data_IF_777221483513
#
_entry.id   IF_777221483513
#
_cell.length_a   1.000
_cell.length_b   1.000
_cell.length_c   1.000
_cell.angle_alpha   90.00
_cell.angle_beta   90.00
_cell.angle_gamma   90.00
#
_symmetry.space_group_name_H-M   'P 1'
#
loop_
_entity.id
_entity.type
_entity.pdbx_description
1 polymer ?
#
# COMPACT_ATOMS: atom_id res chain seq x y z
N UNK A 1 42.74 -30.77 16.04
CA UNK A 1 42.69 -30.27 17.15
C UNK A 1 42.04 -28.57 17.16
N UNK A 2 42.57 -27.99 16.52
CA UNK A 2 42.05 -26.64 16.30
C UNK A 2 41.01 -25.91 15.92
N UNK A 3 40.61 -26.38 14.43
CA UNK A 3 39.93 -26.27 13.67
C UNK A 3 38.24 -26.64 14.73
N UNK A 4 38.36 -27.50 15.32
CA UNK A 4 37.28 -28.53 15.97
C UNK A 4 36.53 -27.57 17.30
N UNK A 5 37.32 -26.73 17.54
CA UNK A 5 37.22 -25.93 19.08
C UNK A 5 36.76 -24.40 18.37
N UNK A 6 36.97 -24.16 16.79
CA UNK A 6 37.02 -22.77 16.50
C UNK A 6 35.74 -22.66 16.25
N UNK A 7 35.04 -23.99 15.34
CA UNK A 7 33.87 -23.79 14.52
C UNK A 7 32.33 -23.31 15.97
N UNK A 8 32.65 -24.15 16.76
CA UNK A 8 31.42 -24.02 17.72
C UNK A 8 31.33 -22.26 18.57
N UNK A 9 32.28 -21.98 18.37
CA UNK A 9 32.94 -20.67 18.83
C UNK A 9 32.32 -19.29 17.95
N UNK A 10 32.78 -19.69 16.49
CA UNK A 10 31.96 -18.68 15.67
C UNK A 10 30.67 -19.21 15.69
N UNK A 11 29.85 -19.96 15.52
CA UNK A 11 28.86 -20.27 15.29
C UNK A 11 27.83 -19.51 16.56
N UNK A 12 28.45 -19.91 17.79
CA UNK A 12 27.66 -19.07 18.57
C UNK A 12 27.99 -17.79 18.91
N UNK A 13 28.66 -17.19 18.13
CA UNK A 13 28.88 -15.32 18.07
C UNK A 13 27.82 -15.04 16.95
N UNK A 14 28.33 -15.94 16.12
CA UNK A 14 27.06 -15.35 15.38
C UNK A 14 25.36 -15.23 15.59
N UNK A 15 24.88 -16.51 16.15
CA UNK A 15 23.59 -16.81 16.99
C UNK A 15 23.53 -15.40 17.44
N UNK A 16 24.56 -16.06 18.50
CA UNK A 16 24.32 -14.09 19.60
C UNK A 16 23.98 -12.78 18.67
N UNK A 17 24.60 -12.47 17.49
CA UNK A 17 24.89 -11.11 16.82
C UNK A 17 23.26 -11.16 15.88
N UNK A 18 22.83 -12.06 15.76
CA UNK A 18 21.64 -12.71 15.22
C UNK A 18 20.38 -12.21 16.43
N UNK A 19 20.78 -13.04 17.36
CA UNK A 19 19.49 -12.65 18.73
C UNK A 19 19.71 -11.19 19.08
N UNK A 20 20.87 -10.40 18.92
CA UNK A 20 20.64 -9.09 19.25
C UNK A 20 20.27 -8.23 18.77
N UNK A 21 20.70 -8.44 17.07
CA UNK A 21 19.90 -7.87 15.77
C UNK A 21 18.35 -8.01 15.94
N UNK A 22 18.17 -8.76 16.25
CA UNK A 22 16.49 -9.07 16.40
C UNK A 22 16.25 -8.01 17.64
N UNK A 23 16.61 -8.63 18.59
CA UNK A 23 16.00 -8.11 19.95
C UNK A 23 15.76 -6.55 19.72
N UNK A 24 17.01 -6.01 19.56
CA UNK A 24 17.57 -4.24 18.80
C UNK A 24 16.17 -3.62 18.27
N UNK A 25 15.82 -4.96 17.18
CA UNK A 25 14.84 -4.15 16.04
C UNK A 25 13.34 -4.35 16.46
N UNK A 26 13.26 -5.36 17.36
CA UNK A 26 11.95 -5.86 17.97
C UNK A 26 11.34 -4.93 19.12
N UNK A 27 12.66 -4.42 19.78
CA UNK A 27 12.65 -3.30 20.90
C UNK A 27 12.78 -2.31 20.82
N UNK A 28 13.04 -1.88 19.53
CA UNK A 28 13.63 -0.03 18.81
C UNK A 28 12.23 0.52 19.88
N UNK A 29 12.35 1.58 20.39
CA UNK A 29 11.16 2.82 20.81
C UNK A 29 10.78 2.69 19.38
N UNK A 30 9.39 2.93 19.51
CA UNK A 30 8.54 3.27 18.27
C UNK A 30 7.36 4.62 18.84
N UNK A 31 6.95 5.53 17.28
CA UNK A 31 5.52 5.75 17.88
C UNK A 31 4.66 4.86 18.02
N UNK A 32 3.93 5.04 18.75
CA UNK A 32 2.59 3.97 18.62
C UNK A 32 1.17 5.03 17.87
N UNK A 33 1.33 6.31 17.50
CA UNK A 33 0.10 6.86 17.12
C UNK A 33 0.27 6.70 15.59
N UNK A 34 -1.34 6.14 15.23
CA UNK A 34 -1.87 5.58 14.23
C UNK A 34 -3.07 6.81 13.86
N UNK A 35 -2.77 7.06 12.61
CA UNK A 35 -3.49 8.26 11.68
C UNK A 35 -4.30 7.65 10.87
N UNK A 36 -5.79 7.92 11.11
CA UNK A 36 -7.01 7.28 10.24
C UNK A 36 -7.12 8.17 9.59
N UNK A 37 -7.93 8.32 8.65
CA UNK A 37 -8.50 9.19 7.59
C UNK A 37 -10.36 8.55 7.84
N UNK A 38 -11.31 9.69 8.12
CA UNK A 38 -12.75 9.03 8.13
C UNK A 38 -13.32 9.72 6.36
N UNK A 39 -14.24 9.02 6.06
CA UNK A 39 -14.85 9.31 5.13
C UNK A 39 -14.30 11.15 4.35
N UNK A 40 -14.36 11.27 3.39
CA UNK A 40 -13.90 12.64 2.61
C UNK A 40 -15.59 13.06 1.86
N UNK A 41 -16.53 14.34 1.89
CA UNK A 41 -17.33 14.98 1.45
C UNK A 41 -16.56 16.25 0.28
N UNK A 42 -17.21 15.60 -1.15
CA UNK A 42 -16.74 16.29 -2.35
C UNK A 42 -18.32 16.98 -2.75
N UNK A 43 -18.05 18.50 -2.56
CA UNK A 43 -18.83 19.24 -3.08
C UNK A 43 -18.78 19.83 -4.08
N UNK A 44 -19.01 20.53 -5.41
CA UNK A 44 -19.14 20.78 -6.52
C UNK A 44 -19.50 22.44 -6.26
N UNK A 45 -19.25 22.93 -6.72
CA UNK A 45 -20.16 24.64 -6.65
C UNK A 45 -19.69 25.39 -8.02
N UNK A 46 -20.15 26.47 -8.36
CA UNK A 46 -20.23 26.99 -9.74
C UNK A 46 -18.43 28.09 -9.39
N UNK A 47 -17.96 27.91 -7.89
CA UNK A 47 -16.74 28.70 -8.07
C UNK A 47 -15.74 27.48 -7.84
N UNK A 48 -16.13 26.06 -8.16
CA UNK A 48 -15.24 24.93 -8.21
C UNK A 48 -15.60 23.92 -6.99
N UNK A 49 -14.72 22.88 -6.80
CA UNK A 49 -14.95 22.06 -6.01
C UNK A 49 -13.91 22.00 -4.48
N UNK A 50 -15.10 21.95 -3.24
CA UNK A 50 -14.90 22.16 -1.80
C UNK A 50 -14.62 20.36 -1.24
N UNK A 51 -13.56 20.03 -0.65
CA UNK A 51 -13.02 18.57 -0.55
C UNK A 51 -12.92 18.82 1.37
N UNK A 52 -13.88 18.40 2.22
CA UNK A 52 -13.59 18.33 3.56
C UNK A 52 -13.59 16.86 3.84
N UNK A 53 -12.10 17.04 5.22
CA UNK A 53 -12.61 15.05 5.77
C UNK A 53 -12.01 15.28 6.74
N UNK A 54 -12.26 14.73 8.10
CA UNK A 54 -11.62 14.24 9.27
C UNK A 54 -10.45 13.27 9.07
N UNK A 55 -9.22 13.38 9.78
CA UNK A 55 -8.40 12.52 10.47
C UNK A 55 -8.38 12.08 12.23
N UNK A 56 -8.06 11.03 12.49
CA UNK A 56 -8.00 10.94 14.10
C UNK A 56 -6.83 10.06 14.33
N UNK A 57 -6.05 10.67 15.30
CA UNK A 57 -4.80 10.18 15.17
C UNK A 57 -5.34 9.84 17.01
N UNK A 58 -4.95 7.96 16.83
CA UNK A 58 -5.14 7.54 18.08
C UNK A 58 -3.70 7.09 18.55
N UNK A 59 -3.34 7.16 19.86
CA UNK A 59 -2.61 6.73 20.96
C UNK A 59 -3.29 5.39 21.25
N UNK A 60 -2.93 4.34 20.94
CA UNK A 60 -2.89 2.68 21.50
C UNK A 60 -2.35 2.67 22.75
N UNK A 61 -0.96 2.96 22.81
CA UNK A 61 -0.35 2.68 23.91
C UNK A 61 -1.17 3.29 25.39
N UNK A 62 -0.66 2.52 26.55
CA UNK A 62 -1.45 2.44 27.49
C UNK A 62 -0.84 3.64 28.52
N UNK A 63 0.53 4.28 28.47
CA UNK A 63 1.38 5.25 29.32
C UNK A 63 1.93 6.03 28.75
N UNK A 64 2.45 5.85 27.30
CA UNK A 64 3.65 6.77 26.62
C UNK A 64 2.03 7.92 25.99
N UNK A 65 2.90 9.28 26.35
CA UNK A 65 2.03 10.31 26.13
C UNK A 65 3.22 10.88 24.61
N UNK A 66 3.31 11.04 23.42
CA UNK A 66 3.61 11.51 22.11
C UNK A 66 2.71 12.77 22.01
N UNK A 67 3.82 13.62 21.44
CA UNK A 67 3.39 14.71 20.94
C UNK A 67 3.34 14.99 19.85
N UNK A 68 2.17 15.99 19.09
CA UNK A 68 1.82 16.05 17.88
C UNK A 68 2.58 17.74 17.42
N UNK A 69 4.12 18.27 17.30
CA UNK A 69 4.08 19.47 17.29
C UNK A 69 3.81 20.06 15.73
N UNK A 70 3.78 18.97 15.14
CA UNK A 70 3.94 19.86 13.43
C UNK A 70 2.90 18.74 12.84
N UNK A 71 2.01 19.67 11.56
CA UNK A 71 1.18 18.83 10.80
C UNK A 71 0.58 20.01 10.03
N UNK A 72 0.76 19.34 8.78
CA UNK A 72 0.51 20.22 7.70
C UNK A 72 0.03 19.02 6.29
N UNK A 73 -0.77 19.68 5.32
CA UNK A 73 -1.29 19.03 3.66
C UNK A 73 -0.03 19.69 2.98
N UNK A 74 0.26 18.37 2.14
CA UNK A 74 0.60 18.51 0.73
C UNK A 74 -0.49 18.22 -0.33
N UNK A 75 -1.69 18.65 -1.11
CA UNK A 75 -2.39 18.20 -1.63
C UNK A 75 -1.95 18.46 -3.36
N UNK A 76 -1.84 17.04 -3.90
CA UNK A 76 -1.62 17.02 -5.09
C UNK A 76 -2.61 16.89 -6.12
N UNK A 77 -2.91 17.41 -7.27
CA UNK A 77 -4.01 17.07 -8.35
C UNK A 77 -3.51 16.36 -9.04
N UNK A 78 -4.46 14.81 -9.62
CA UNK A 78 -4.54 14.00 -10.08
C UNK A 78 -5.58 13.86 -11.40
N UNK A 79 -5.21 14.43 -12.92
CA UNK A 79 -6.17 14.37 -13.95
C UNK A 79 -5.48 13.82 -15.57
N UNK A 80 -6.34 14.50 -16.26
CA UNK A 80 -6.32 14.69 -17.19
C UNK A 80 -5.51 15.87 -18.51
N UNK A 81 -4.69 16.14 -18.67
CA UNK A 81 -4.77 17.72 -19.30
C UNK A 81 -4.03 18.28 -17.69
N UNK A 82 -3.83 19.64 -18.32
CA UNK A 82 -3.02 20.87 -17.83
C UNK A 82 -2.96 20.70 -16.46
N UNK A 83 -3.78 22.09 -15.54
CA UNK A 83 -4.35 21.99 -14.25
C UNK A 83 -3.78 23.21 -13.56
N UNK A 84 -2.61 23.67 -14.30
CA UNK A 84 -2.04 25.19 -13.78
C UNK A 84 -3.03 26.49 -13.25
N UNK A 85 -3.73 25.67 -14.06
CA UNK A 85 -5.07 27.08 -13.89
C UNK A 85 -5.79 26.62 -12.82
N UNK A 86 -5.86 25.64 -12.34
CA UNK A 86 -6.49 25.37 -10.66
C UNK A 86 -5.91 26.30 -9.74
N UNK A 87 -6.59 27.04 -8.81
CA UNK A 87 -5.82 27.45 -7.65
C UNK A 87 -6.46 26.44 -6.57
N UNK A 88 -5.51 26.01 -5.74
CA UNK A 88 -5.92 25.36 -4.70
C UNK A 88 -4.98 26.06 -3.40
N UNK A 89 -5.85 26.15 -2.17
CA UNK A 89 -5.80 26.50 -0.94
C UNK A 89 -6.20 25.00 -0.21
N UNK A 90 -5.64 25.12 1.01
CA UNK A 90 -5.88 23.75 1.77
C UNK A 90 -5.43 24.68 3.09
N UNK A 91 -6.20 23.78 4.02
CA UNK A 91 -6.04 24.06 5.49
C UNK A 91 -6.34 22.85 6.78
N UNK A 92 -5.53 22.93 8.25
CA UNK A 92 -6.06 22.05 8.84
C UNK A 92 -6.89 22.65 10.26
N UNK A 93 -7.97 22.15 10.46
CA UNK A 93 -8.35 22.78 11.71
C UNK A 93 -8.25 22.04 12.80
N UNK A 94 -7.71 22.30 14.10
CA UNK A 94 -7.38 21.44 15.07
C UNK A 94 -9.03 20.76 16.04
N UNK A 95 -9.13 19.96 16.32
CA UNK A 95 -10.73 18.99 16.70
C UNK A 95 -10.09 18.40 18.02
N UNK A 96 -9.03 19.24 19.14
CA UNK A 96 -8.76 19.04 19.94
C UNK A 96 -9.91 18.32 21.12
N UNK A 97 -9.84 17.12 22.22
CA UNK A 97 -10.84 17.22 22.70
C UNK A 97 -11.03 18.22 23.92
N UNK A 98 -9.96 18.61 24.30
CA UNK A 98 -9.42 19.35 25.28
C UNK A 98 -8.91 20.78 25.42
N UNK A 99 -9.13 21.46 23.65
CA UNK A 99 -8.46 22.76 23.79
C UNK A 99 -9.40 23.46 22.67
N UNK A 100 -9.90 24.41 22.66
CA UNK A 100 -10.71 25.33 21.59
C UNK A 100 -9.50 25.66 20.50
N UNK A 101 -10.07 25.03 19.49
CA UNK A 101 -9.65 25.44 18.32
C UNK A 101 -9.66 26.77 18.04
N UNK A 102 -7.72 27.15 17.58
CA UNK A 102 -7.75 28.67 17.75
C UNK A 102 -8.04 29.19 16.07
N UNK A 103 -8.98 30.07 16.24
CA UNK A 103 -9.29 31.59 15.43
C UNK A 103 -8.34 31.49 13.33
N UNK A 104 -7.49 31.70 14.08
CA UNK A 104 -6.20 31.21 12.67
C UNK A 104 -6.39 30.00 12.36
N UNK A 105 -6.48 28.75 12.60
CA UNK A 105 -6.51 28.04 12.66
C UNK A 105 -4.80 27.27 12.85
N UNK A 106 -4.68 27.57 13.56
CA UNK A 106 -2.78 27.45 13.90
C UNK A 106 -2.84 26.07 14.61
N UNK A 107 -2.02 24.94 14.14
CA UNK A 107 -2.24 23.96 14.96
C UNK A 107 -0.99 23.81 16.23
N UNK A 108 -1.87 23.80 17.19
CA UNK A 108 -0.99 24.12 18.63
C UNK A 108 -1.02 22.54 18.87
N UNK A 109 0.69 22.49 19.33
CA UNK A 109 1.66 21.32 19.03
C UNK A 109 0.46 20.67 20.57
N UNK A 110 0.45 19.43 20.22
CA UNK A 110 -0.59 18.60 20.70
C UNK A 110 -0.08 17.22 21.60
N UNK A 111 -0.53 16.76 22.74
CA UNK A 111 -0.31 15.34 23.73
C UNK A 111 -0.94 14.59 23.25
N UNK A 112 -0.89 13.55 22.18
CA UNK A 112 -2.18 12.88 22.79
C UNK A 112 -1.39 11.31 23.72
N UNK A 113 -2.39 11.57 24.93
CA UNK A 113 -2.04 10.80 25.94
C UNK A 113 -2.14 9.56 25.60
N UNK A 114 -1.75 8.49 26.43
CA UNK A 114 -2.07 6.96 26.34
C UNK A 114 -3.68 6.72 26.27
N UNK A 115 -4.26 5.78 25.38
CA UNK A 115 -5.47 5.35 25.22
C UNK A 115 -6.49 6.44 25.04
N UNK A 116 -5.92 7.29 24.35
CA UNK A 116 -6.82 8.98 23.71
C UNK A 116 -5.79 9.25 22.40
N UNK A 117 -7.27 10.23 22.07
CA UNK A 117 -7.51 10.53 20.29
C UNK A 117 -7.21 12.12 20.29
N UNK A 118 -6.88 12.29 19.15
CA UNK A 118 -7.29 13.58 18.46
C UNK A 118 -7.42 13.72 17.08
N UNK A 119 -8.37 14.86 16.83
CA UNK A 119 -8.93 15.04 15.38
C UNK A 119 -8.43 16.23 14.92
N UNK A 120 -8.37 15.99 13.41
CA UNK A 120 -8.12 17.31 12.56
C UNK A 120 -8.57 17.19 11.59
N UNK A 121 -9.85 18.29 11.09
CA UNK A 121 -10.35 18.50 10.10
C UNK A 121 -9.52 18.86 9.10
N UNK A 122 -9.85 18.47 7.58
CA UNK A 122 -9.20 18.64 6.50
C UNK A 122 -9.82 19.37 5.59
N UNK A 123 -9.50 20.58 5.46
CA UNK A 123 -10.00 21.61 4.24
C UNK A 123 -9.73 21.60 2.92
N UNK A 124 -10.02 21.73 1.50
CA UNK A 124 -9.53 21.79 0.47
C UNK A 124 -10.37 22.63 -0.70
N UNK A 125 -9.87 23.60 -0.96
CA UNK A 125 -10.52 24.07 -1.77
C UNK A 125 -9.76 24.42 -3.35
N UNK A 126 -10.79 24.00 -4.41
CA UNK A 126 -9.95 23.92 -5.51
C UNK A 126 -11.06 25.13 -6.64
N UNK A 127 -10.38 25.80 -6.58
CA UNK A 127 -10.92 27.27 -7.81
C UNK A 127 -10.81 26.95 -9.00
N UNK A 128 -11.54 27.34 -10.00
CA UNK A 128 -10.98 27.24 -11.57
C UNK A 128 -12.35 27.81 -12.12
N UNK A 129 -12.05 28.61 -13.02
CA UNK A 129 -13.15 29.12 -14.40
C UNK A 129 -13.57 27.59 -15.39
N UNK A 130 -15.42 28.07 -14.19
CA UNK A 130 -15.63 26.51 -14.88
C UNK A 130 -16.21 26.28 -16.72
N UNK A 131 -16.25 25.53 -17.29
CA UNK A 131 -17.01 24.17 -17.01
C UNK A 131 -15.61 23.26 -16.65
N UNK A 132 -14.43 23.53 -16.97
CA UNK A 132 -13.39 22.72 -17.33
C UNK A 132 -13.08 21.50 -16.45
N UNK A 133 -13.24 22.04 -14.66
CA UNK A 133 -12.13 21.32 -13.95
C UNK A 133 -12.84 20.10 -13.88
N UNK A 134 -14.32 19.75 -13.49
CA UNK A 134 -14.70 18.59 -13.38
C UNK A 134 -14.38 17.55 -14.02
N UNK A 135 -14.32 17.47 -15.73
CA UNK A 135 -13.99 17.02 -16.98
C UNK A 135 -12.42 16.51 -16.80
N UNK A 136 -11.90 17.44 -16.11
CA UNK A 136 -10.45 17.47 -16.51
C UNK A 136 -9.31 16.98 -14.89
N UNK A 137 -10.46 16.83 -13.90
CA UNK A 137 -9.90 16.44 -12.71
C UNK A 137 -10.01 15.18 -11.96
N UNK A 138 -9.54 14.18 -12.00
CA UNK A 138 -9.81 12.63 -11.44
C UNK A 138 -10.30 12.57 -10.47
N UNK A 139 -8.54 12.95 -9.13
CA UNK A 139 -8.29 12.66 -8.23
C UNK A 139 -7.69 13.46 -7.24
N UNK A 140 -8.15 13.80 -5.95
CA UNK A 140 -7.06 14.15 -5.30
C UNK A 140 -5.96 13.75 -3.91
N UNK A 141 -4.94 13.89 -4.13
CA UNK A 141 -3.89 12.88 -3.52
C UNK A 141 -3.68 13.96 -2.31
N UNK A 142 -4.06 13.81 -1.13
CA UNK A 142 -3.69 14.74 0.05
C UNK A 142 -2.72 13.34 1.17
N UNK A 143 -1.40 14.53 1.12
CA UNK A 143 -0.45 14.30 1.45
C UNK A 143 -0.33 14.89 3.20
N UNK A 144 -0.47 14.17 4.19
CA UNK A 144 -0.29 14.68 5.45
C UNK A 144 0.64 14.57 6.38
N UNK A 145 1.85 15.16 6.60
CA UNK A 145 2.99 15.69 6.87
C UNK A 145 2.98 15.84 8.16
N UNK A 146 3.42 15.18 9.07
CA UNK A 146 3.21 15.29 10.59
C UNK A 146 4.72 14.73 11.25
N UNK A 147 4.72 14.94 12.45
CA UNK A 147 5.65 14.61 13.38
C UNK A 147 5.40 13.80 14.74
N UNK A 148 5.55 12.92 14.97
CA UNK A 148 5.87 12.58 15.94
C UNK A 148 6.97 12.42 16.91
N UNK A 149 6.42 13.42 18.20
CA UNK A 149 7.81 13.54 19.20
C UNK A 149 7.52 12.72 20.36
N UNK A 150 8.56 12.08 20.77
CA UNK A 150 8.34 11.32 22.22
C UNK A 150 9.97 10.76 22.59
N UNK A 151 10.02 9.62 23.28
CA UNK A 151 11.10 8.67 24.05
C UNK A 151 11.44 8.07 22.76
N UNK A 152 11.53 7.94 21.73
CA UNK A 152 11.89 7.49 20.00
C UNK A 152 12.65 8.53 19.50
N UNK A 153 12.67 10.01 20.35
CA UNK A 153 13.22 11.06 19.63
C UNK A 153 12.42 11.72 18.40
N UNK A 154 12.06 12.31 16.95
CA UNK A 154 11.50 13.18 16.00
C UNK A 154 11.57 12.35 15.12
N UNK A 155 10.18 11.87 14.85
CA UNK A 155 9.59 11.21 13.66
C UNK A 155 8.87 11.93 12.43
N UNK A 156 9.51 11.51 11.52
CA UNK A 156 8.43 12.22 10.42
C UNK A 156 7.61 11.31 10.00
N UNK A 157 6.57 11.68 9.73
CA UNK A 157 5.33 10.94 9.16
C UNK A 157 4.27 11.69 7.86
N UNK A 158 4.54 10.48 7.33
CA UNK A 158 3.52 10.89 5.93
C UNK A 158 2.92 10.25 5.31
N UNK A 159 1.51 10.27 5.82
CA UNK A 159 0.23 9.79 5.39
C UNK A 159 -0.76 10.23 4.02
N UNK A 160 -0.68 9.37 2.78
CA UNK A 160 -1.19 9.28 2.10
C UNK A 160 -2.92 9.00 1.47
N UNK A 161 -3.75 10.26 1.10
CA UNK A 161 -4.90 10.09 1.28
C UNK A 161 -5.46 10.15 0.18
N UNK A 162 -5.89 9.15 -0.83
CA UNK A 162 -6.92 9.47 -1.82
C UNK A 162 -8.21 9.71 -2.09
N UNK A 163 -8.42 10.92 -2.25
CA UNK A 163 -9.87 11.10 -2.42
C UNK A 163 -10.34 11.22 -4.44
N UNK A 164 -11.24 10.61 -4.21
CA UNK A 164 -11.61 10.25 -5.81
C UNK A 164 -12.74 11.20 -5.94
N UNK A 165 -12.75 12.41 -6.99
CA UNK A 165 -13.51 13.66 -7.45
C UNK A 165 -14.41 12.63 -8.54
N UNK A 166 -13.90 11.96 -9.37
CA UNK A 166 -14.52 11.42 -10.04
C UNK A 166 -14.83 9.54 -9.95
N UNK A 167 -15.95 9.05 -10.17
CA UNK A 167 -15.80 7.97 -10.40
C UNK A 167 -16.40 7.29 -11.41
N UNK A 168 -15.79 6.46 -12.32
CA UNK A 168 -16.28 5.67 -13.27
C UNK A 168 -17.85 4.87 -12.91
N UNK A 169 -18.22 4.92 -14.23
CA UNK A 169 -19.98 4.01 -13.63
C UNK A 169 -19.74 2.53 -13.87
N UNK A 170 -20.10 1.57 -12.88
CA UNK A 170 -19.93 0.32 -13.01
C UNK A 170 -20.56 -0.01 -14.66
N UNK A 171 -19.80 -1.09 -15.21
CA UNK A 171 -20.12 -1.41 -16.88
C UNK A 171 -21.71 -1.97 -16.53
N UNK A 172 -22.45 -1.97 -17.60
CA UNK A 172 -23.57 -2.44 -17.66
C UNK A 172 -23.30 -3.75 -18.10
N UNK A 173 -24.14 -4.59 -17.81
CA UNK A 173 -24.01 -5.96 -18.03
C UNK A 173 -24.14 -6.56 -19.66
N UNK A 174 -24.63 -5.38 -20.68
CA UNK A 174 -25.06 -5.65 -21.84
C UNK A 174 -23.79 -4.77 -22.82
N UNK A 175 -23.02 -4.09 -22.16
CA UNK A 175 -21.75 -3.33 -22.45
C UNK A 175 -20.55 -3.84 -22.30
N UNK A 176 -20.48 -5.07 -21.90
CA UNK A 176 -19.05 -5.60 -21.40
C UNK A 176 -18.45 -6.23 -22.32
N UNK A 177 -17.32 -5.92 -22.51
CA UNK A 177 -16.96 -6.28 -23.94
C UNK A 177 -15.50 -7.01 -23.54
N UNK A 178 -15.81 -8.64 -23.25
CA UNK A 178 -15.43 -9.56 -23.45
C UNK A 178 -14.49 -9.93 -24.45
N UNK A 179 -13.41 -10.48 -23.64
CA UNK A 179 -11.97 -11.04 -24.44
C UNK A 179 -12.33 -12.82 -24.50
N UNK A 180 -11.87 -13.06 -25.54
CA UNK A 180 -12.09 -14.69 -25.23
C UNK A 180 -10.86 -15.09 -25.26
N UNK A 181 -10.52 -16.27 -24.46
CA UNK A 181 -9.30 -16.53 -24.20
C UNK A 181 -9.31 -18.58 -23.93
N UNK A 182 -8.34 -19.43 -23.63
CA UNK A 182 -8.20 -20.86 -23.30
C UNK A 182 -9.36 -20.88 -22.69
N UNK A 183 -10.66 -21.56 -23.20
CA UNK A 183 -11.33 -22.07 -22.60
C UNK A 183 -11.84 -21.21 -21.39
N UNK A 184 -11.94 -19.83 -21.74
CA UNK A 184 -12.67 -18.93 -20.94
C UNK A 184 -12.53 -17.71 -21.91
N UNK A 185 -13.48 -16.79 -21.07
CA UNK A 185 -13.46 -15.49 -21.37
C UNK A 185 -13.12 -14.15 -20.58
N UNK A 186 -12.40 -13.19 -20.65
CA UNK A 186 -12.25 -12.14 -19.57
C UNK A 186 -12.85 -10.73 -19.73
N UNK A 187 -13.08 -10.16 -18.71
CA UNK A 187 -13.43 -8.80 -18.78
C UNK A 187 -12.34 -8.17 -17.81
N UNK A 188 -12.02 -6.91 -18.11
CA UNK A 188 -11.10 -5.87 -17.32
C UNK A 188 -11.86 -5.21 -17.12
N UNK A 189 -12.57 -4.57 -15.88
CA UNK A 189 -12.98 -3.75 -15.30
C UNK A 189 -12.50 -2.70 -14.49
N UNK A 190 -12.68 -1.78 -15.36
CA UNK A 190 -12.00 -0.35 -14.77
C UNK A 190 -12.52 0.09 -13.34
N UNK A 191 -11.77 1.06 -12.49
CA UNK A 191 -12.42 1.48 -11.32
C UNK A 191 -11.39 3.12 -11.33
N UNK A 192 -11.97 3.90 -10.08
CA UNK A 192 -11.55 4.99 -9.69
C UNK A 192 -9.44 4.39 -9.57
N UNK A 193 -8.79 5.19 -8.82
CA UNK A 193 -7.84 4.91 -8.17
C UNK A 193 -8.12 4.52 -6.73
N UNK A 194 -7.82 3.43 -6.39
CA UNK A 194 -8.18 2.88 -4.96
C UNK A 194 -7.12 2.90 -3.77
N UNK A 195 -7.63 3.38 -2.95
CA UNK A 195 -6.78 4.32 -1.91
C UNK A 195 -7.00 3.61 -0.43
N UNK A 196 -6.73 3.88 0.54
CA UNK A 196 -6.91 3.72 2.33
C UNK A 196 -8.39 4.45 2.69
N UNK A 197 -9.35 5.09 2.07
CA UNK A 197 -10.86 5.40 1.80
C UNK A 197 -11.62 3.97 1.37
N UNK A 198 -10.98 3.26 0.67
CA UNK A 198 -11.70 2.37 -0.08
C UNK A 198 -12.12 0.89 0.89
N UNK A 199 -13.15 0.79 0.90
CA UNK A 199 -13.41 -1.06 1.80
C UNK A 199 -13.38 -1.95 0.54
N UNK A 200 -12.92 -2.92 0.57
CA UNK A 200 -12.20 -3.87 -0.84
C UNK A 200 -13.80 -4.76 -1.24
N UNK A 201 -14.24 -4.54 -0.04
CA UNK A 201 -15.96 -5.66 -0.45
C UNK A 201 -17.00 -4.61 -0.98
N UNK A 202 -16.89 -3.70 -0.64
CA UNK A 202 -17.45 -2.37 -1.76
C UNK A 202 -17.16 -2.01 -2.49
N UNK A 203 -15.64 -2.31 -3.51
CA UNK A 203 -15.28 -1.92 -4.41
C UNK A 203 -15.45 -2.80 -5.47
N UNK A 204 -15.09 -4.13 -5.13
CA UNK A 204 -15.97 -5.25 -5.86
C UNK A 204 -17.21 -5.58 -5.96
N UNK A 205 -17.83 -5.06 -4.65
CA UNK A 205 -19.69 -5.52 -5.39
C UNK A 205 -19.83 -4.22 -6.16
N UNK A 206 -19.90 -2.61 -5.77
CA UNK A 206 -20.31 -1.77 -6.69
C UNK A 206 -19.32 -2.16 -8.61
N UNK A 207 -18.49 -2.47 -8.59
CA UNK A 207 -17.65 -2.23 -9.99
C UNK A 207 -17.65 -3.49 -10.50
N UNK A 208 -18.05 -5.13 -10.24
CA UNK A 208 -18.20 -6.19 -10.64
C UNK A 208 -19.92 -6.90 -10.34
N UNK A 209 -20.28 -6.36 -9.45
CA UNK A 209 -21.80 -6.88 -8.81
C UNK A 209 -22.78 -7.29 -10.00
N UNK A 210 -23.03 -5.99 -11.33
CA UNK A 210 -24.04 -6.35 -11.98
C UNK A 210 -23.45 -7.39 -13.14
N UNK A 211 -21.78 -7.56 -13.06
CA UNK A 211 -21.56 -9.18 -13.85
C UNK A 211 -21.22 -10.28 -14.09
N UNK A 212 -21.31 -10.24 -12.58
CA UNK A 212 -20.70 -12.01 -12.02
C UNK A 212 -22.03 -12.70 -12.40
N UNK A 213 -21.70 -14.15 -12.72
CA UNK A 213 -22.16 -15.09 -13.09
C UNK A 213 -22.09 -15.83 -11.86
N UNK A 214 -22.81 -17.59 -11.21
CA UNK A 214 -22.03 -18.48 -10.77
C UNK A 214 -20.73 -19.49 -12.13
N UNK A 215 -20.17 -19.43 -10.86
CA UNK A 215 -18.99 -20.30 -11.92
C UNK A 215 -17.61 -19.05 -12.57
N UNK A 216 -18.19 -17.87 -12.15
CA UNK A 216 -16.75 -17.10 -12.46
C UNK A 216 -15.71 -16.99 -11.21
N UNK A 217 -15.12 -16.57 -11.61
CA UNK A 217 -13.26 -16.03 -10.86
C UNK A 217 -13.12 -14.35 -10.47
N UNK A 218 -13.53 -13.85 -9.82
CA UNK A 218 -13.34 -12.49 -10.00
C UNK A 218 -11.58 -12.47 -8.98
N UNK A 219 -10.94 -11.50 -9.85
CA UNK A 219 -9.41 -11.45 -9.74
C UNK A 219 -8.90 -9.52 -9.17
N UNK A 220 -8.43 -9.80 -8.24
CA UNK A 220 -7.97 -8.52 -7.94
C UNK A 220 -6.54 -8.39 -8.32
N UNK A 221 -5.69 -7.22 -8.28
CA UNK A 221 -4.07 -7.20 -8.29
C UNK A 221 -3.82 -6.94 -7.06
N UNK A 222 -2.49 -7.78 -6.61
CA UNK A 222 -2.10 -7.40 -5.69
C UNK A 222 -1.80 -6.20 -4.78
N UNK A 223 -1.30 -5.48 -5.45
CA UNK A 223 -0.87 -3.82 -5.38
C UNK A 223 -2.23 -2.74 -4.99
N UNK A 224 -2.95 -3.21 -6.02
CA UNK A 224 -4.36 -2.13 -5.47
C UNK A 224 -4.76 -2.98 -4.46
N UNK A 225 -4.68 -4.30 -3.83
CA UNK A 225 -5.35 -4.84 -2.72
C UNK A 225 -4.60 -4.09 -1.41
N UNK A 226 -3.17 -4.24 -1.71
CA UNK A 226 -2.16 -4.01 -0.92
C UNK A 226 -2.98 -2.49 -0.12
N UNK A 227 -2.66 -1.09 -1.21
CA UNK A 227 -2.83 -0.13 -0.78
C UNK A 227 -4.21 0.43 -0.13
N UNK A 228 -4.89 -0.56 -0.23
CA UNK A 228 -6.51 -0.55 0.22
C UNK A 228 -6.44 -0.57 2.18
N UNK A 229 -5.50 -1.60 1.93
CA UNK A 229 -5.04 -2.13 3.43
C UNK A 229 -3.86 -1.23 3.76
N UNK A 230 -3.95 -0.21 3.14
CA UNK A 230 -2.56 0.82 3.97
C UNK A 230 -1.36 0.29 3.68
N UNK A 231 -1.23 -0.60 2.99
CA UNK A 231 0.28 -0.92 2.93
C UNK A 231 1.53 -0.61 2.19
N UNK A 232 1.55 0.20 2.51
CA UNK A 232 2.41 1.49 1.49
C UNK A 232 3.08 2.58 2.29
N UNK A 233 3.96 2.82 2.28
CA UNK A 233 4.77 4.05 2.78
C UNK A 233 5.90 5.11 1.55
N UNK A 234 5.97 6.25 1.87
CA UNK A 234 7.03 7.21 1.23
C UNK A 234 8.06 6.88 1.91
N UNK A 235 9.23 6.56 1.05
CA UNK A 235 11.08 6.47 0.83
C UNK A 235 11.28 7.35 2.32
N UNK A 236 10.78 8.30 2.41
CA UNK A 236 11.30 9.23 3.26
C UNK A 236 10.58 9.32 4.53
N UNK A 237 10.03 8.05 4.87
CA UNK A 237 9.87 7.75 6.09
C UNK A 237 10.60 6.72 6.64
N UNK A 238 11.25 5.90 5.72
CA UNK A 238 11.94 5.09 6.30
C UNK A 238 13.57 5.16 6.48
N UNK A 239 13.96 5.13 7.37
CA UNK A 239 15.11 4.67 7.99
C UNK A 239 16.18 3.58 7.64
N UNK A 240 17.27 3.58 6.43
CA UNK A 240 18.06 2.69 6.03
C UNK A 240 18.97 2.43 7.01
N UNK A 241 18.48 0.91 7.60
CA UNK A 241 19.83 0.69 8.56
C UNK A 241 21.33 0.42 7.50
N UNK A 242 22.59 0.19 8.65
CA UNK A 242 23.68 -0.02 7.69
C UNK A 242 23.78 -1.67 7.48
N UNK A 243 22.72 -2.29 8.14
CA UNK A 243 22.64 -3.20 7.07
C UNK A 243 22.12 -3.33 6.17
N UNK A 244 20.86 -3.03 6.11
CA UNK A 244 20.09 -2.50 4.86
C UNK A 244 21.00 -2.20 3.55
N UNK A 245 21.78 -1.29 4.25
CA UNK A 245 22.55 -0.49 2.56
C UNK A 245 23.71 -1.11 2.37
N UNK A 246 23.94 -2.18 3.00
CA UNK A 246 24.96 -2.85 2.69
C UNK A 246 24.71 -4.24 1.70
N UNK A 247 23.46 -4.94 2.38
CA UNK A 247 23.17 -5.73 2.06
C UNK A 247 22.60 -5.83 0.58
N UNK A 248 22.30 -4.59 0.22
CA UNK A 248 21.16 -4.07 -1.16
C UNK A 248 21.79 -4.46 -1.97
N UNK A 249 23.08 -4.31 -1.86
CA UNK A 249 24.48 -4.04 -2.95
C UNK A 249 24.31 -5.59 -3.97
N UNK A 250 23.68 -6.49 -3.74
CA UNK A 250 24.13 -7.83 -4.05
C UNK A 250 22.91 -8.47 -4.96
N UNK A 251 21.79 -7.26 -5.13
CA UNK A 251 20.89 -7.82 -5.87
C UNK A 251 20.74 -6.92 -7.19
N UNK A 252 20.04 -7.69 -8.21
CA UNK A 252 20.06 -7.06 -9.40
C UNK A 252 19.33 -5.70 -9.58
N UNK A 253 20.13 -4.43 -9.99
CA UNK A 253 19.57 -3.24 -10.10
C UNK A 253 18.22 -3.23 -9.98
N UNK A 254 17.42 -3.72 -10.95
CA UNK A 254 16.69 -3.27 -11.31
C UNK A 254 15.22 -4.13 -10.08
N UNK A 255 16.07 -4.72 -9.31
CA UNK A 255 15.24 -5.48 -8.09
C UNK A 255 14.46 -4.86 -7.31
N UNK A 256 13.65 -4.71 -6.52
CA UNK A 256 12.91 -3.72 -5.18
C UNK A 256 13.88 -3.95 -4.23
N UNK A 257 14.28 -4.99 -4.01
CA UNK A 257 15.94 -5.30 -2.62
C UNK A 257 17.27 -4.56 -2.92
N UNK A 258 17.21 -4.21 -4.46
CA UNK A 258 18.54 -3.41 -4.51
C UNK A 258 18.82 -1.85 -3.90
N UNK A 259 17.56 -1.39 -3.42
CA UNK A 259 17.92 -0.03 -2.78
C UNK A 259 18.12 -0.35 -0.90
N UNK A 260 18.05 0.47 -0.94
CA UNK A 260 18.04 0.63 1.09
C UNK A 260 16.69 0.62 1.81
N UNK A 261 16.01 1.53 1.05
CA UNK A 261 15.05 1.46 1.79
C UNK A 261 13.85 0.51 1.24
N UNK A 262 13.37 -0.05 0.39
CA UNK A 262 13.07 -1.53 -0.04
C UNK A 262 13.44 -2.60 0.89
N UNK A 263 14.55 -2.77 0.85
CA UNK A 263 15.35 -3.65 1.59
C UNK A 263 15.00 -3.15 3.15
N UNK A 264 14.78 -2.45 3.72
CA UNK A 264 15.16 -1.53 4.84
C UNK A 264 12.90 -2.24 5.42
N UNK A 265 12.65 -2.18 4.47
CA UNK A 265 10.96 -2.64 4.21
C UNK A 265 10.64 -3.84 4.77
N UNK A 266 11.54 -4.26 3.79
CA UNK A 266 12.02 -6.16 4.48
C UNK A 266 12.32 -6.31 5.93
N UNK A 267 13.15 -5.51 6.22
CA UNK A 267 13.69 -6.33 7.36
C UNK A 267 13.03 -5.37 8.65
N UNK A 268 12.01 -4.14 8.47
CA UNK A 268 10.92 -3.86 9.26
C UNK A 268 10.05 -5.04 9.29
N UNK A 269 9.51 -5.44 8.37
CA UNK A 269 8.62 -6.81 8.43
C UNK A 269 8.74 -8.25 9.14
N UNK A 270 9.70 -8.77 8.18
CA UNK A 270 10.82 -10.02 8.75
C UNK A 270 11.67 -10.01 9.53
N UNK A 271 12.04 -9.01 9.99
CA UNK A 271 12.98 -9.01 10.90
C UNK A 271 14.96 -9.25 10.82
N UNK A 272 15.84 -8.42 11.20
CA UNK A 272 17.11 -7.98 10.44
C UNK A 272 17.75 -9.91 10.56
N UNK A 273 17.46 -10.47 11.75
CA UNK A 273 18.14 -11.71 12.06
C UNK A 273 18.08 -12.69 10.47
N UNK A 274 16.39 -12.91 10.29
CA UNK A 274 16.05 -13.41 9.27
C UNK A 274 16.59 -13.30 7.76
N UNK A 275 16.34 -12.02 7.57
CA UNK A 275 16.85 -11.23 6.14
C UNK A 275 18.60 -11.98 6.03
N UNK A 276 19.49 -11.40 7.25
CA UNK A 276 20.96 -11.52 7.25
C UNK A 276 21.31 -13.24 6.97
N UNK A 277 20.63 -13.92 7.68
CA UNK A 277 20.16 -15.18 7.56
C UNK A 277 20.35 -15.67 6.26
N UNK A 278 19.50 -15.23 5.59
CA UNK A 278 18.92 -15.56 3.95
C UNK A 278 20.08 -15.28 3.39
N UNK A 279 20.08 -14.04 3.45
CA UNK A 279 21.52 -13.66 2.47
C UNK A 279 23.01 -14.15 2.88
N UNK A 280 22.99 -14.24 3.81
CA UNK A 280 24.20 -15.45 3.72
C UNK A 280 24.38 -16.75 3.01
N UNK A 281 23.15 -17.28 3.50
CA UNK A 281 22.78 -18.75 3.00
C UNK A 281 22.79 -18.45 1.23
N UNK A 282 21.60 -17.61 1.19
CA UNK A 282 21.43 -17.33 -0.32
C UNK A 282 22.82 -16.63 -1.21
N UNK A 283 23.45 -16.23 -0.91
CA UNK A 283 24.73 -16.10 -1.44
C UNK A 283 25.71 -16.74 -1.63
N UNK A 284 26.06 -17.98 -0.48
CA UNK A 284 26.76 -18.88 -0.49
C UNK A 284 26.33 -19.93 -1.14
N UNK A 285 25.10 -20.32 -1.89
CA UNK A 285 24.43 -21.10 -2.43
C UNK A 285 24.34 -20.85 -3.92
N UNK A 286 24.48 -19.19 -3.95
CA UNK A 286 24.60 -18.45 -4.91
C UNK A 286 25.80 -19.23 -6.04
N UNK A 287 26.89 -18.62 -4.92
CA UNK A 287 28.02 -18.91 -5.19
C UNK A 287 28.30 -20.35 -5.42
N UNK A 288 28.00 -21.82 -5.67
CA UNK A 288 27.92 -22.96 -5.85
C UNK A 288 26.94 -22.83 -7.08
N UNK A 289 26.35 -22.10 -7.17
CA UNK A 289 25.29 -22.08 -8.74
C UNK A 289 24.02 -22.40 -8.18
N UNK A 290 23.57 -22.36 -6.47
CA UNK A 290 21.86 -22.55 -7.10
C UNK A 290 21.33 -21.10 -6.53
N UNK A 291 20.52 -20.86 -7.38
CA UNK A 291 20.11 -19.35 -7.48
C UNK A 291 18.82 -19.47 -7.03
N UNK A 292 18.56 -17.87 -6.15
CA UNK A 292 17.31 -17.92 -5.55
C UNK A 292 16.60 -18.21 -4.07
N UNK A 293 17.42 -19.11 -3.65
CA UNK A 293 17.33 -19.23 -2.01
C UNK A 293 17.47 -17.87 -0.97
N UNK A 294 17.87 -16.79 -1.29
CA UNK A 294 17.58 -15.70 -0.61
C UNK A 294 15.94 -15.77 -0.43
N UNK A 295 15.20 -15.65 -1.54
CA UNK A 295 13.53 -15.60 -1.89
C UNK A 295 13.01 -16.87 -1.26
N UNK A 296 13.41 -17.55 -0.78
CA UNK A 296 13.12 -19.23 -0.02
C UNK A 296 13.22 -19.00 1.32
N UNK A 297 13.94 -18.19 1.66
CA UNK A 297 14.71 -18.10 3.27
C UNK A 297 14.49 -17.04 3.64
N UNK A 298 13.87 -15.70 3.12
CA UNK A 298 14.23 -14.23 3.27
C UNK A 298 12.36 -14.10 3.95
N UNK A 299 11.21 -15.12 3.75
CA UNK A 299 10.05 -14.98 4.12
C UNK A 299 9.27 -14.38 2.79
N UNK A 300 7.72 -14.51 2.65
CA UNK A 300 6.64 -14.29 1.58
C UNK A 300 7.08 -12.75 0.93
N UNK A 301 7.20 -11.91 1.96
CA UNK A 301 7.18 -10.46 1.57
C UNK A 301 8.23 -10.09 0.65
N UNK A 302 9.61 -10.70 0.67
CA UNK A 302 10.59 -10.45 -0.10
C UNK A 302 10.41 -10.60 -1.52
N UNK A 303 9.15 -11.42 -1.56
CA UNK A 303 8.66 -11.42 -3.48
C UNK A 303 7.76 -10.53 -3.87
N UNK A 304 7.04 -9.66 -2.75
CA UNK A 304 6.10 -8.94 -2.80
C UNK A 304 6.21 -7.31 -2.55
N UNK A 305 7.35 -7.05 -2.16
CA UNK A 305 7.76 -5.48 -1.96
C UNK A 305 7.81 -4.98 -3.42
N UNK A 306 7.26 -3.83 -3.76
CA UNK A 306 7.75 -2.98 -5.15
C UNK A 306 7.89 -2.05 -4.75
N UNK A 307 9.17 -1.51 -5.07
CA UNK A 307 9.61 -0.44 -4.64
C UNK A 307 9.35 0.67 -5.24
N UNK A 308 9.78 2.20 -5.55
CA UNK A 308 9.35 2.94 -6.60
C UNK A 308 9.41 2.57 -7.72
N UNK A 309 8.66 3.36 -8.69
CA UNK A 309 8.72 2.92 -10.12
C UNK A 309 7.75 1.94 -10.88
N UNK A 310 7.31 0.98 -9.85
CA UNK A 310 6.58 0.20 -9.89
C UNK A 310 4.90 0.17 -10.39
N UNK A 311 4.10 1.13 -9.66
CA UNK A 311 3.41 1.54 -9.56
C UNK A 311 2.39 3.02 -10.19
N UNK A 312 1.25 2.78 -10.37
CA UNK A 312 0.18 3.93 -10.94
C UNK A 312 0.41 5.14 -9.84
N UNK A 313 0.84 6.33 -10.65
CA UNK A 313 0.50 8.04 -9.49
C UNK A 313 -0.63 7.90 -8.55
N UNK A 314 -0.46 8.00 -7.44
CA UNK A 314 0.39 8.79 -7.28
C UNK A 314 1.76 7.66 -5.94
N UNK A 315 1.54 6.35 -6.20
CA UNK A 315 1.51 5.56 -5.33
C UNK A 315 3.59 4.82 -6.10
N UNK A 316 3.40 5.76 -7.54
CA UNK A 316 4.77 5.54 -7.91
C UNK A 316 6.21 6.00 -7.09
N UNK A 317 5.81 6.88 -6.33
CA UNK A 317 7.07 7.22 -5.50
C UNK A 317 7.15 6.55 -3.75
N UNK A 318 5.98 5.49 -4.27
CA UNK A 318 6.32 4.93 -2.46
C UNK A 318 6.49 3.47 -2.22
N UNK A 319 6.82 2.87 -1.67
CA UNK A 319 7.39 1.38 -1.82
C UNK A 319 5.91 1.04 -0.77
N UNK A 320 5.26 -0.33 -1.48
CA UNK A 320 4.18 -1.10 -1.50
C UNK A 320 4.85 -2.50 -0.84
N UNK A 321 3.89 -2.98 -0.09
CA UNK A 321 3.86 -4.13 0.28
C UNK A 321 3.07 -5.06 0.36
N UNK A 322 3.45 -6.29 0.28
CA UNK A 322 2.58 -7.29 -0.12
C UNK A 322 1.38 -7.54 0.56
N UNK A 323 -0.10 -8.09 0.55
CA UNK A 323 -1.00 -7.92 1.06
C UNK A 323 -1.43 -8.32 2.36
N UNK A 324 -1.65 -8.35 3.66
CA UNK A 324 -2.10 -9.06 4.55
C UNK A 324 -3.54 -10.28 4.09
N UNK A 325 -2.76 -11.16 5.04
CA UNK A 325 -3.93 -12.72 4.84
C UNK A 325 -4.77 -12.69 3.29
N UNK A 326 -4.03 -12.57 2.27
CA UNK A 326 -4.89 -12.45 0.98
C UNK A 326 -5.37 -13.73 0.95
N UNK A 327 -5.25 -15.27 1.73
CA UNK A 327 -5.88 -16.30 1.35
C UNK A 327 -7.37 -15.81 2.46
N UNK A 328 -7.50 -15.33 3.50
CA UNK A 328 -8.56 -15.02 4.53
C UNK A 328 -9.39 -13.95 3.62
N UNK A 329 -8.83 -12.99 2.47
CA UNK A 329 -9.57 -12.12 2.32
C UNK A 329 -10.22 -12.96 0.84
N UNK A 330 -9.53 -13.69 0.19
CA UNK A 330 -9.81 -14.09 -0.62
C UNK A 330 -11.63 -15.32 -0.48
N UNK A 331 -11.57 -16.31 0.87
CA UNK A 331 -12.30 -16.87 1.36
C UNK A 331 -13.84 -16.07 1.55
N UNK A 332 -13.29 -15.24 2.17
CA UNK A 332 -14.35 -14.10 3.11
C UNK A 332 -15.01 -13.30 1.59
N UNK A 333 -14.71 -12.83 0.11
CA UNK A 333 -15.38 -12.42 -0.72
C UNK A 333 -15.85 -12.99 -1.44
N UNK A 334 -15.04 -14.57 -1.47
CA UNK A 334 -16.00 -15.56 -2.18
C UNK A 334 -17.24 -16.09 -1.67
N UNK A 335 -17.20 -15.89 -0.04
CA UNK A 335 -18.53 -16.11 0.34
C UNK A 335 -19.75 -15.10 0.49
N UNK A 336 -18.94 -13.53 0.15
CA UNK A 336 -19.69 -12.02 0.29
C UNK A 336 -20.48 -12.00 -1.18
N UNK A 337 -19.56 -12.73 -2.24
CA UNK A 337 -20.07 -12.29 -3.80
C UNK A 337 -20.98 -13.59 -4.23
N UNK A 338 -20.87 -14.60 -4.15
CA UNK A 338 -21.51 -16.13 -4.26
C UNK A 338 -20.54 -16.71 -5.51
N UNK A 339 -19.27 -16.02 -5.98
CA UNK A 339 -18.34 -16.30 -6.57
C UNK A 339 -16.84 -16.68 -6.53
N UNK A 340 -16.39 -17.57 -7.33
CA UNK A 340 -14.16 -17.43 -6.69
C UNK A 340 -13.72 -15.71 -6.81
N UNK A 341 -12.97 -16.02 -6.06
CA UNK A 341 -12.30 -14.73 -5.86
C UNK A 341 -10.71 -14.87 -5.79
N UNK A 342 -9.56 -14.56 -6.75
CA UNK A 342 -8.71 -14.28 -6.38
C UNK A 342 -7.48 -13.45 -5.91
N UNK A 343 -6.25 -12.96 -5.31
CA UNK A 343 -5.82 -12.49 -5.66
C UNK A 343 -4.42 -12.16 -6.09
N UNK A 344 -4.15 -11.88 -7.76
CA UNK A 344 -3.07 -12.06 -8.23
C UNK A 344 -1.92 -10.72 -8.58
N UNK A 345 -1.16 -11.26 -9.18
CA UNK A 345 0.51 -10.47 -9.58
C UNK A 345 0.54 -10.81 -10.92
N UNK A 346 0.29 -10.04 -11.55
CA UNK A 346 0.12 -9.96 -13.14
C UNK A 346 1.52 -9.27 -13.83
N UNK A 347 2.30 -9.51 -14.88
CA UNK A 347 3.00 -8.52 -15.57
C UNK A 347 2.98 -8.66 -17.22
N UNK A 348 3.68 -7.89 -18.17
CA UNK A 348 3.40 -7.85 -19.40
C UNK A 348 4.57 -8.52 -20.18
N UNK A 349 5.67 -9.63 -18.92
CA UNK A 349 6.14 -10.25 -19.54
C UNK A 349 5.57 -12.08 -19.53
N UNK A 350 3.98 -11.76 -18.73
CA UNK A 350 3.00 -12.99 -18.78
C UNK A 350 3.71 -13.95 -17.80
N UNK A 351 4.11 -13.36 -16.88
CA UNK A 351 4.51 -14.03 -15.23
C UNK A 351 3.15 -13.97 -14.57
N UNK A 352 2.10 -14.72 -14.25
CA UNK A 352 1.06 -14.54 -13.37
C UNK A 352 1.59 -15.60 -12.55
N UNK A 353 1.21 -14.47 -11.03
CA UNK A 353 1.51 -15.42 -9.76
C UNK A 353 -0.05 -15.63 -9.17
N UNK A 354 -0.79 -16.37 -8.69
CA UNK A 354 -2.05 -16.66 -8.15
C UNK A 354 -1.11 -16.76 -6.31
N UNK A 355 -1.55 -15.07 -5.76
CA UNK A 355 -1.07 -14.90 -4.28
C UNK A 355 -1.75 -15.89 -3.42
N UNK A 356 -3.12 -15.97 -3.57
CA UNK A 356 -4.37 -16.54 -2.85
C UNK A 356 -5.55 -16.93 -3.84
N UNK A 357 -6.32 -17.95 -3.60
CA UNK A 357 -7.70 -18.22 -4.37
C UNK A 357 -8.30 -18.57 -3.64
N UNK A 358 -9.65 -18.53 -3.20
CA UNK A 358 -10.84 -18.85 -2.82
C UNK A 358 -10.62 -20.83 -3.26
N UNK A 359 -11.26 -21.27 -2.50
CA UNK A 359 -11.75 -23.48 -1.90
C UNK A 359 -12.61 -23.15 -3.38
N UNK A 360 -11.90 -23.89 -4.75
CA UNK A 360 -12.45 -24.59 -5.88
C UNK A 360 -12.34 -23.82 -7.07
N UNK A 361 -11.65 -23.00 -6.85
CA UNK A 361 -10.77 -22.15 -8.01
C UNK A 361 -9.72 -22.70 -8.51
N UNK A 362 -9.42 -22.92 -10.22
CA UNK A 362 -8.81 -23.51 -10.66
C UNK A 362 -7.54 -22.71 -11.62
N UNK A 363 -6.64 -22.39 -9.95
CA UNK A 363 -5.30 -21.69 -10.36
C UNK A 363 -4.76 -21.86 -11.87
N UNK A 364 -4.85 -23.33 -12.43
CA UNK A 364 -4.25 -23.20 -14.07
C UNK A 364 -5.04 -22.40 -14.64
N UNK A 365 -6.56 -22.43 -14.55
CA UNK A 365 -7.09 -21.56 -15.71
C UNK A 365 -6.96 -20.31 -15.27
N UNK A 366 -6.56 -19.78 -14.32
CA UNK A 366 -6.34 -18.16 -13.73
C UNK A 366 -4.11 -18.05 -14.50
N UNK A 367 -3.64 -18.82 -14.33
CA UNK A 367 -3.04 -18.71 -15.08
C UNK A 367 -2.67 -18.67 -16.60
N UNK A 368 -3.71 -19.46 -17.17
CA UNK A 368 -3.79 -18.94 -18.54
C UNK A 368 -4.46 -17.60 -18.89
N UNK A 369 -5.55 -17.59 -18.31
CA UNK A 369 -6.36 -17.02 -18.66
C UNK A 369 -5.65 -15.16 -18.65
N UNK A 370 -4.45 -15.33 -17.53
CA UNK A 370 -4.20 -13.43 -16.82
C UNK A 370 -2.84 -13.40 -17.62
N UNK A 371 -2.61 -14.63 -18.58
CA UNK A 371 -1.04 -14.48 -19.05
C UNK A 371 -1.08 -13.31 -20.28
N UNK A 372 -2.23 -12.88 -21.02
CA UNK A 372 -1.73 -11.78 -21.61
C UNK A 372 -2.43 -10.39 -20.95
N UNK A 373 -1.96 -10.65 -19.73
CA UNK A 373 -2.23 -9.51 -19.09
C UNK A 373 -3.45 -8.28 -19.46
N UNK A 374 -4.72 -8.79 -19.05
CA UNK A 374 -5.74 -8.74 -19.62
C UNK A 374 -5.89 -7.17 -18.74
N UNK A 375 -5.82 -6.92 -17.21
CA UNK A 375 -5.98 -5.92 -16.92
C UNK A 375 -4.63 -4.72 -17.25
N UNK A 376 -4.07 -5.09 -18.13
CA UNK A 376 -2.92 -4.12 -18.25
C UNK A 376 -2.09 -3.49 -17.37
N UNK A 377 -1.03 -2.56 -17.65
CA UNK A 377 -0.47 -1.60 -16.61
C UNK A 377 -0.52 -0.28 -16.41
N UNK A 378 0.06 0.63 -15.46
CA UNK A 378 -0.12 1.68 -15.14
C UNK A 378 -1.57 2.06 -15.11
N UNK A 379 -1.91 2.81 -15.78
CA UNK A 379 -2.67 3.95 -16.60
C UNK A 379 -3.93 3.74 -17.25
N UNK A 380 -4.41 2.34 -17.01
CA UNK A 380 -5.67 1.39 -17.53
C UNK A 380 -6.56 1.64 -16.41
N UNK A 381 -5.97 1.42 -15.34
CA UNK A 381 -6.96 1.52 -13.96
C UNK A 381 -7.85 0.75 -13.80
N UNK A 382 -7.54 -0.50 -14.43
CA UNK A 382 -8.31 -1.75 -14.47
C UNK A 382 -8.14 -3.03 -13.30
N UNK A 383 -7.90 -2.77 -11.84
CA UNK A 383 -6.76 -3.37 -10.97
C UNK A 383 -8.16 -4.80 -10.81
N UNK A 384 -9.42 -4.76 -11.78
CA UNK A 384 -10.44 -6.09 -11.58
C UNK A 384 -10.11 -6.67 -12.53
N UNK A 385 -10.11 -8.22 -12.64
CA UNK A 385 -10.10 -8.85 -13.64
C UNK A 385 -11.29 -10.00 -13.66
N UNK A 386 -12.69 -10.10 -14.40
CA UNK A 386 -13.78 -11.39 -14.09
C UNK A 386 -12.94 -12.18 -15.33
N UNK A 387 -12.82 -13.41 -15.06
CA UNK A 387 -12.97 -14.70 -15.43
C UNK A 387 -13.64 -15.41 -15.52
N UNK A 388 -14.24 -15.66 -16.53
CA UNK A 388 -15.41 -16.44 -16.91
C UNK A 388 -15.10 -18.00 -17.92
N UNK A 389 -15.01 -18.95 -16.60
CA UNK A 389 -15.13 -20.86 -17.69
C UNK A 389 -16.01 -20.83 -18.36
N UNK A 390 -15.69 -21.30 -19.57
CA UNK A 390 -16.57 -22.29 -20.93
C UNK A 390 -17.06 -23.21 -20.35
#
# INVERSE_FOLDING_TARGET
MVLVQIVPSIALLLGLTLLWLELRHRLRPASPLALRAEPFEVQAGPDGITVVGEVTITNPHRRMEVFVPEIALHPVLLGQGDLRDVQLSSRVVALHPDEETRPDNYWAAYIVKGRKSTRARLEISLKAPEPAIAKRLDTLWIEVLWVNYGPFGRLHRRDGILVPLRKPNPIAAGEAAWREGDRCRVLAVGTHLLGVLDDPETVLRHYSGQLLQPGDVLTIGETPLAVMQGRYHHPATVEPSALARLLCRVFHPTSSLATACGLQSLIDVEGPARILGAWLIGTALKAIGLKGWFYRLAGEQARLIDDITGTTPPYDQTIVLGPKQPQAFCERMAQALGVGVAVVDVNDLGRVKVLAASQGCDEGLLQRALRPNPAGNANERTPLVLVRPR
#
